data_IF_185035637200
#
_entry.id   IF_185035637200
#
_cell.length_a   1.000
_cell.length_b   1.000
_cell.length_c   1.000
_cell.angle_alpha   90.00
_cell.angle_beta   90.00
_cell.angle_gamma   90.00
#
_symmetry.space_group_name_H-M   'P 1'
#
loop_
_entity.id
_entity.type
_entity.pdbx_description
1 polymer ?
#
# COMPACT_ATOMS: atom_id res chain seq x y z
N UNK A 1 7.09 10.41 -17.57
CA UNK A 1 6.85 8.93 -16.91
C UNK A 1 6.40 10.18 -15.86
N UNK A 2 5.90 9.80 -14.45
CA UNK A 2 6.39 9.99 -13.32
C UNK A 2 7.31 9.73 -12.62
N UNK A 3 7.79 10.34 -11.72
CA UNK A 3 8.82 10.01 -11.06
C UNK A 3 8.38 8.84 -9.84
N UNK A 4 9.34 7.97 -9.28
CA UNK A 4 9.62 6.70 -8.44
C UNK A 4 9.13 7.58 -7.14
N UNK A 5 9.16 8.57 -6.85
CA UNK A 5 8.68 9.34 -5.72
C UNK A 5 6.90 9.88 -5.44
N UNK A 6 6.31 10.61 -7.08
CA UNK A 6 5.29 10.27 -7.29
C UNK A 6 4.21 9.42 -7.08
N UNK A 7 4.98 8.14 -7.96
CA UNK A 7 4.01 6.77 -7.99
C UNK A 7 4.18 6.02 -6.28
N UNK A 8 5.28 6.50 -5.55
CA UNK A 8 4.53 6.28 -3.89
C UNK A 8 4.15 6.78 -3.80
N UNK A 9 4.29 8.10 -3.62
CA UNK A 9 3.25 9.45 -2.60
C UNK A 9 1.60 8.97 -3.00
N UNK A 10 1.50 8.62 -4.53
CA UNK A 10 -0.09 7.65 -4.96
C UNK A 10 -0.53 6.77 -4.24
N UNK A 11 0.77 6.08 -3.98
CA UNK A 11 0.08 4.62 -3.48
C UNK A 11 0.00 4.76 -2.22
N UNK A 12 0.34 5.45 -1.53
CA UNK A 12 0.22 5.95 -0.09
C UNK A 12 -1.21 6.58 -0.14
N UNK A 13 -1.22 7.36 -0.67
CA UNK A 13 -2.39 8.32 -0.79
C UNK A 13 -3.91 7.72 -1.20
N UNK A 14 -3.93 6.28 -2.08
CA UNK A 14 -4.37 5.29 -2.26
C UNK A 14 -5.00 4.32 -0.81
N UNK A 15 -4.06 4.09 -0.68
CA UNK A 15 -3.97 3.09 0.85
C UNK A 15 -4.37 3.74 1.84
N UNK A 16 -4.61 5.24 2.22
CA UNK A 16 -5.19 6.10 2.93
C UNK A 16 -6.49 5.59 2.88
N UNK A 17 -7.06 6.45 1.73
CA UNK A 17 -8.26 5.76 1.11
C UNK A 17 -9.26 4.93 1.22
N UNK A 18 -8.31 3.54 1.13
CA UNK A 18 -8.78 2.63 1.09
C UNK A 18 -8.96 2.23 2.59
N UNK A 19 -8.20 2.45 3.24
CA UNK A 19 -8.38 2.64 4.41
C UNK A 19 -9.77 3.26 5.20
N UNK A 20 -9.81 4.42 4.88
CA UNK A 20 -11.07 5.07 5.01
C UNK A 20 -12.58 4.46 4.73
N UNK A 21 -12.42 4.23 3.22
CA UNK A 21 -13.73 3.62 2.77
C UNK A 21 -13.77 1.83 3.55
N UNK A 22 -12.80 1.32 3.94
CA UNK A 22 -12.76 0.31 4.56
C UNK A 22 -13.99 0.84 6.08
N UNK A 23 -13.33 1.63 6.43
CA UNK A 23 -13.94 2.21 7.74
C UNK A 23 -15.55 2.57 7.43
N UNK A 24 -15.69 3.29 6.37
CA UNK A 24 -17.39 3.55 5.93
C UNK A 24 -17.89 2.26 5.49
N UNK A 25 -17.46 1.07 4.91
CA UNK A 25 -17.90 -0.09 4.62
C UNK A 25 -18.15 -0.66 6.13
N UNK A 26 -17.37 -0.79 6.99
CA UNK A 26 -17.54 -1.15 8.31
C UNK A 26 -18.76 -0.43 8.88
N UNK A 27 -19.46 0.58 8.95
CA UNK A 27 -20.40 1.21 9.40
C UNK A 27 -21.80 1.50 8.47
N UNK A 28 -21.17 1.21 7.14
CA UNK A 28 -22.12 1.10 5.96
C UNK A 28 -22.08 0.14 4.94
N UNK A 29 -22.56 -1.02 5.22
CA UNK A 29 -22.52 -2.30 4.15
C UNK A 29 -22.07 -1.21 2.34
N UNK A 30 -23.74 -0.64 2.01
CA UNK A 30 -23.43 0.20 1.06
C UNK A 30 -21.79 0.44 0.55
N UNK A 31 -21.17 0.44 1.13
CA UNK A 31 -19.52 0.92 0.71
C UNK A 31 -18.73 0.04 0.57
N UNK A 32 -19.29 -1.33 0.41
CA UNK A 32 -18.58 -2.30 0.07
C UNK A 32 -18.12 -2.46 -1.49
N UNK A 33 -19.03 -2.15 -2.00
CA UNK A 33 -18.28 -1.86 -4.00
C UNK A 33 -17.10 -0.70 -3.42
N UNK A 34 -17.27 0.04 -3.15
CA UNK A 34 -16.33 0.84 -3.06
C UNK A 34 -14.61 0.20 -2.42
N UNK A 35 -14.63 -0.38 -1.52
CA UNK A 35 -13.68 -1.19 -1.31
C UNK A 35 -13.24 -1.72 -2.06
N UNK A 36 -13.74 -2.60 -2.86
CA UNK A 36 -13.54 -3.35 -4.04
C UNK A 36 -12.49 -2.97 -5.15
N UNK A 37 -13.30 -1.85 -5.82
CA UNK A 37 -12.89 -0.57 -6.72
C UNK A 37 -10.86 -0.34 -6.44
N UNK A 38 -10.84 0.59 -4.87
CA UNK A 38 -10.15 0.79 -4.34
C UNK A 38 -9.00 -0.18 -4.10
N UNK A 39 -9.46 -1.21 -4.22
CA UNK A 39 -8.30 -2.77 -3.46
C UNK A 39 -7.98 -2.61 -4.90
N UNK A 40 -9.15 -2.42 -6.44
CA UNK A 40 -8.15 -2.32 -7.69
C UNK A 40 -7.27 -1.89 -7.80
N UNK A 41 -7.82 -0.40 -7.76
CA UNK A 41 -6.70 0.76 -7.79
C UNK A 41 -5.58 0.68 -7.34
N UNK A 42 -5.75 0.32 -5.87
CA UNK A 42 -4.20 -0.44 -4.97
C UNK A 42 -3.24 -1.57 -5.96
N UNK A 43 -3.70 -2.30 -6.00
CA UNK A 43 -3.30 -3.08 -7.21
C UNK A 43 -2.61 -2.40 -8.29
N UNK A 44 -3.28 -1.82 -9.17
CA UNK A 44 -2.73 -1.02 -10.53
C UNK A 44 -1.49 -0.40 -10.23
N UNK A 45 -1.57 0.36 -9.31
CA UNK A 45 -0.51 1.45 -8.62
C UNK A 45 0.62 0.84 -8.13
N UNK A 46 0.31 -0.38 -7.22
CA UNK A 46 1.55 -1.30 -6.78
C UNK A 46 2.66 -2.04 -8.19
N UNK A 47 1.62 -2.46 -9.28
CA UNK A 47 2.40 -2.56 -10.58
C UNK A 47 2.53 -1.29 -11.08
N UNK A 48 2.39 -0.44 -11.42
CA UNK A 48 3.23 0.77 -11.51
C UNK A 48 4.20 1.44 -11.05
N UNK A 49 4.56 1.38 -9.65
CA UNK A 49 5.37 1.20 -8.51
C UNK A 49 6.74 0.19 -8.69
N UNK A 50 6.23 -0.82 -9.28
CA UNK A 50 7.46 -1.96 -9.15
C UNK A 50 7.81 -1.92 -10.52
N UNK A 51 7.02 -1.58 -11.81
CA UNK A 51 7.64 -1.29 -12.85
C UNK A 51 8.68 -0.09 -12.64
N UNK A 52 8.24 0.93 -11.91
CA UNK A 52 8.52 2.23 -11.88
C UNK A 52 10.33 1.84 -11.19
N UNK A 53 10.49 0.92 -10.37
CA UNK A 53 11.61 0.62 -9.56
C UNK A 53 12.69 0.18 -10.78
N UNK A 54 11.70 -1.02 -11.46
CA UNK A 54 12.65 -1.41 -12.48
C UNK A 54 12.88 -0.92 -14.06
N UNK A 55 12.83 0.15 -13.85
CA UNK A 55 13.14 1.39 -14.92
C UNK A 55 13.57 2.78 -14.61
N UNK A 56 13.65 2.93 -13.29
CA UNK A 56 14.77 4.05 -13.04
C UNK A 56 16.35 3.84 -12.90
N UNK A 57 16.58 4.56 -13.70
CA UNK A 57 18.70 4.83 -13.74
C UNK A 57 19.00 4.78 -13.04
N UNK A 58 18.67 5.51 -11.97
CA UNK A 58 19.38 5.95 -10.25
C UNK A 58 18.87 4.60 -9.84
N UNK A 59 18.45 4.17 -9.47
CA UNK A 59 18.07 2.87 -8.79
C UNK A 59 18.99 1.73 -9.32
N UNK A 60 18.79 1.53 -10.56
CA UNK A 60 20.08 0.59 -11.05
C UNK A 60 21.18 0.34 -11.34
N UNK A 61 21.81 2.02 -11.47
CA UNK A 61 23.11 2.52 -11.19
C UNK A 61 23.53 2.00 -9.62
N UNK A 62 22.44 1.91 -8.91
CA UNK A 62 22.96 1.16 -7.30
C UNK A 62 22.05 0.16 -7.10
N UNK A 63 23.24 -1.14 -6.88
CA UNK A 63 22.23 -2.45 -6.68
C UNK A 63 21.82 -2.40 -5.61
N UNK A 64 22.69 -2.49 -4.71
CA UNK A 64 22.03 -2.13 -3.50
C UNK A 64 20.87 -1.53 -2.84
N UNK A 65 20.55 -0.36 -2.68
CA UNK A 65 19.74 0.31 -3.12
C UNK A 65 18.22 -0.42 -3.95
N UNK A 66 18.56 -0.69 -4.90
CA UNK A 66 17.89 -1.69 -5.91
C UNK A 66 17.14 -3.10 -5.16
N UNK A 67 17.86 -3.52 -4.57
CA UNK A 67 17.54 -5.16 -3.82
C UNK A 67 16.77 -4.63 -2.47
N UNK A 68 17.65 -3.32 -1.63
CA UNK A 68 16.61 -3.09 -0.21
C UNK A 68 15.36 -2.97 -0.90
N UNK A 69 15.13 -2.01 -2.09
CA UNK A 69 13.49 -1.23 -2.32
C UNK A 69 13.04 -2.39 -2.85
N UNK A 70 12.89 -3.48 -3.40
CA UNK A 70 12.40 -4.53 -4.08
C UNK A 70 12.19 -5.27 -2.98
N UNK A 71 12.60 -5.47 -1.65
CA UNK A 71 12.69 -6.39 -0.61
C UNK A 71 11.46 -5.72 0.30
N UNK A 72 11.77 -4.29 0.81
CA UNK A 72 10.59 -3.44 1.69
C UNK A 72 9.34 -3.63 0.87
N UNK A 73 9.19 -3.54 -0.35
CA UNK A 73 8.39 -3.20 -1.12
C UNK A 73 7.07 -4.44 -1.67
N UNK A 74 8.18 -5.44 -1.18
CA UNK A 74 7.33 -7.09 -1.43
C UNK A 74 6.57 -6.80 -0.24
N UNK A 75 7.45 -6.97 0.82
CA UNK A 75 7.26 -7.06 2.11
C UNK A 75 5.97 -6.03 2.52
N UNK A 76 5.68 -4.63 2.14
CA UNK A 76 4.34 -4.05 2.25
C UNK A 76 3.19 -4.33 1.36
N UNK A 77 3.77 -4.89 0.35
CA UNK A 77 2.36 -5.87 -0.78
C UNK A 77 2.26 -6.97 -0.12
N UNK A 78 2.79 -7.77 0.81
CA UNK A 78 2.64 -8.90 1.42
C UNK A 78 1.57 -8.67 2.61
N UNK A 79 2.07 -7.62 3.31
CA UNK A 79 1.31 -7.00 4.50
C UNK A 79 -0.31 -6.58 4.30
N UNK A 80 -0.08 -6.03 2.81
CA UNK A 80 -1.65 -5.54 2.54
C UNK A 80 -2.43 -6.57 1.59
N UNK A 81 -1.80 -7.95 1.22
CA UNK A 81 -2.37 -8.79 0.62
C UNK A 81 -2.64 -10.02 1.96
N UNK A 82 -2.28 -10.20 2.66
CA UNK A 82 -2.60 -10.80 4.22
C UNK A 82 -3.59 -10.30 4.55
N UNK A 83 -3.68 -8.73 4.78
CA UNK A 83 -4.78 -7.72 5.52
C UNK A 83 -5.93 -7.61 4.96
N UNK A 84 -6.39 -7.74 3.33
CA UNK A 84 -7.24 -7.53 2.80
C UNK A 84 -7.58 -9.21 2.19
N UNK A 85 -6.80 -10.45 2.60
CA UNK A 85 -7.90 -11.31 2.64
C UNK A 85 -8.32 -12.19 3.80
N UNK A 86 -7.60 -11.33 4.89
CA UNK A 86 -8.32 -11.56 6.22
C UNK A 86 -9.70 -10.94 6.48
N UNK A 87 -9.60 -9.64 5.90
CA UNK A 87 -10.94 -8.47 6.13
C UNK A 87 -11.36 -8.34 4.57
N UNK A 88 -11.83 -9.66 4.16
CA UNK A 88 -12.76 -9.40 2.53
C UNK A 88 -13.60 -8.50 3.08
N UNK A 89 -14.14 -8.15 1.71
CA UNK A 89 -14.79 -6.73 1.83
C UNK A 89 -16.31 -6.70 2.32
N UNK A 90 -16.48 -8.35 1.79
CA UNK A 90 -17.73 -8.87 2.01
C UNK A 90 -18.44 -9.07 3.65
N UNK A 91 -16.99 -9.10 4.12
CA UNK A 91 -17.40 -9.94 5.57
C UNK A 91 -16.42 -8.90 6.78
N UNK A 92 -16.83 -7.40 6.04
CA UNK A 92 -16.30 -6.45 6.92
C UNK A 92 -17.48 -6.12 8.12
N UNK A 93 -17.12 -7.20 9.17
CA UNK A 93 -17.39 -6.83 10.81
C UNK A 93 -17.15 -5.43 11.39
N UNK A 94 -18.22 -4.78 12.11
CA UNK A 94 -18.62 -4.10 12.87
C UNK A 94 -17.56 -3.54 13.90
N UNK A 95 -17.45 -4.57 14.60
CA UNK A 95 -17.06 -4.67 15.80
C UNK A 95 -15.56 -5.68 16.09
N UNK A 96 -14.88 -6.27 14.72
CA UNK A 96 -13.53 -6.78 15.42
C UNK A 96 -12.66 -6.54 15.99
N UNK A 97 -12.17 -6.50 17.26
CA UNK A 97 -10.60 -5.92 17.60
C UNK A 97 -9.57 -6.46 16.97
N UNK A 98 -9.56 -7.38 16.31
CA UNK A 98 -8.68 -8.07 15.60
C UNK A 98 -8.15 -6.81 13.93
N UNK A 99 -9.28 -6.61 13.42
CA UNK A 99 -9.10 -5.65 12.50
C UNK A 99 -8.05 -4.32 13.05
N UNK A 100 -8.85 -3.51 13.87
CA UNK A 100 -8.14 -2.73 14.44
C UNK A 100 -6.83 -2.86 14.67
N UNK A 101 -6.14 -3.82 15.24
CA UNK A 101 -4.76 -3.81 15.76
C UNK A 101 -4.12 -4.52 14.41
N UNK A 102 -5.01 -5.45 13.60
CA UNK A 102 -3.96 -5.38 12.18
C UNK A 102 -4.03 -4.39 11.43
N UNK A 103 -4.89 -3.57 11.06
CA UNK A 103 -5.30 -2.07 10.33
C UNK A 103 -4.05 -1.44 10.94
N UNK A 104 -4.06 -1.02 12.21
CA UNK A 104 -2.88 -0.42 13.06
C UNK A 104 -1.35 -0.56 12.80
N UNK A 105 -0.89 -1.72 12.71
CA UNK A 105 -0.09 -2.69 12.67
C UNK A 105 0.90 -2.21 11.06
N UNK A 106 -0.25 -2.33 9.80
CA UNK A 106 -0.40 -2.03 8.62
C UNK A 106 -0.12 -0.23 8.15
N UNK A 107 -0.76 0.64 8.76
CA UNK A 107 -0.93 1.77 8.89
C UNK A 107 0.94 1.95 9.47
N UNK A 108 1.57 1.40 10.58
CA UNK A 108 2.82 1.65 10.93
C UNK A 108 3.86 0.95 9.86
N UNK A 109 4.07 -0.15 9.15
CA UNK A 109 4.25 -0.65 8.17
C UNK A 109 4.82 0.28 6.75
N UNK A 110 3.69 1.04 6.98
CA UNK A 110 3.58 1.86 5.29
C UNK A 110 4.11 2.79 5.67
N UNK A 111 3.84 3.67 7.04
CA UNK A 111 4.94 4.71 7.43
C UNK A 111 6.58 4.68 7.41
N UNK A 112 6.74 3.69 7.84
CA UNK A 112 8.15 2.84 7.84
C UNK A 112 8.93 3.15 6.53
N UNK A 113 8.11 2.35 5.69
CA UNK A 113 8.43 2.51 4.02
C UNK A 113 8.50 3.49 3.41
N UNK A 114 7.65 4.25 3.97
CA UNK A 114 7.52 5.73 3.32
C UNK A 114 8.74 6.70 3.74
N UNK A 115 9.06 6.44 5.40
CA UNK A 115 10.30 7.26 5.49
C UNK A 115 11.36 7.01 4.97
N UNK A 116 11.51 5.85 4.85
CA UNK A 116 12.74 5.18 3.97
C UNK A 116 12.62 5.49 2.53
N UNK A 117 11.93 5.24 2.05
CA UNK A 117 12.00 5.05 0.64
C UNK A 117 12.14 7.22 0.31
N UNK A 118 11.55 7.95 1.20
CA UNK A 118 12.12 9.15 0.55
C UNK A 118 13.19 9.96 1.14
N UNK A 119 13.99 8.48 2.81
CA UNK A 119 15.35 9.21 2.92
C UNK A 119 16.19 8.64 1.74
N UNK A 120 15.55 7.71 1.09
CA UNK A 120 16.93 6.85 -0.10
C UNK A 120 16.53 7.51 -1.48
N UNK A 121 15.35 8.53 -1.68
CA UNK A 121 15.44 9.04 -3.26
C UNK A 121 15.12 10.30 -3.14
N UNK A 122 16.14 10.80 -1.44
CA UNK A 122 16.97 12.19 -1.45
C UNK A 122 17.87 11.84 -1.85
N UNK A 123 18.13 12.78 -3.43
CA UNK A 123 19.73 13.00 -4.26
C UNK A 123 19.44 14.44 -4.79
#
# INVERSE_FOLDING_TARGET
>A
MASIEHLIDDMLHIQRRLGETVLQARADPSHRGAVIDMRRRFADTVLAVSSAIESDAFIHDQPALAAEFRQRFSEIRTKVAIFQAKWPAVLLDSHDPEFDQSAARLRESNREFMDWARGALKH
#
